data_IF_794407014283
#
_entry.id   IF_794407014283
#
_cell.length_a   1.000
_cell.length_b   1.000
_cell.length_c   1.000
_cell.angle_alpha   90.00
_cell.angle_beta   90.00
_cell.angle_gamma   90.00
#
_symmetry.space_group_name_H-M   'P 1'
#
loop_
_entity.id
_entity.type
_entity.pdbx_description
1 polymer ?
#
# COMPACT_ATOMS: atom_id res chain seq x y z
N UNK A 1 12.65 -13.19 -19.67
CA UNK A 1 10.76 -13.23 -19.48
C UNK A 1 10.45 -12.93 -17.93
N UNK A 2 11.19 -13.21 -16.98
CA UNK A 2 10.83 -12.88 -15.58
C UNK A 2 10.72 -11.65 -15.56
N UNK A 3 11.52 -10.68 -15.67
CA UNK A 3 11.44 -9.32 -15.49
C UNK A 3 10.61 -8.43 -16.03
N UNK A 4 9.72 -8.88 -17.29
CA UNK A 4 8.74 -8.08 -17.86
C UNK A 4 7.03 -8.81 -17.28
N UNK A 5 6.97 -9.66 -16.94
CA UNK A 5 5.99 -10.29 -15.70
C UNK A 5 5.30 -9.40 -14.68
N UNK A 6 3.83 -8.46 -15.08
CA UNK A 6 3.36 -7.90 -14.03
C UNK A 6 3.11 -8.65 -12.57
N UNK A 7 2.78 -10.45 -12.89
CA UNK A 7 2.42 -11.10 -11.98
C UNK A 7 3.71 -11.33 -10.94
N UNK A 8 5.01 -11.17 -11.69
CA UNK A 8 6.54 -10.82 -10.70
C UNK A 8 6.55 -10.17 -9.59
N UNK A 9 6.08 -9.15 -10.51
CA UNK A 9 6.63 -7.85 -9.73
C UNK A 9 5.50 -7.63 -8.59
N UNK A 10 4.28 -7.82 -8.77
CA UNK A 10 3.34 -8.09 -7.64
C UNK A 10 3.33 -9.22 -6.66
N UNK A 11 3.87 -10.41 -6.43
CA UNK A 11 4.34 -11.05 -6.65
C UNK A 11 5.23 -10.87 -4.89
N UNK A 12 6.67 -10.30 -5.48
CA UNK A 12 7.64 -9.40 -5.48
C UNK A 12 7.17 -8.32 -3.89
N UNK A 13 6.32 -7.64 -4.37
CA UNK A 13 5.29 -6.26 -4.04
C UNK A 13 4.54 -7.44 -2.56
N UNK A 14 3.84 -8.23 -2.98
CA UNK A 14 2.86 -8.70 -1.58
C UNK A 14 4.68 -9.85 -0.46
N UNK A 15 5.43 -9.90 -1.01
CA UNK A 15 6.12 -10.24 -0.06
C UNK A 15 6.78 -9.29 0.98
N UNK A 16 7.41 -8.07 0.15
CA UNK A 16 7.67 -7.09 0.74
C UNK A 16 6.63 -6.29 1.47
N UNK A 17 5.48 -5.95 1.33
CA UNK A 17 4.51 -5.95 2.20
C UNK A 17 4.33 -6.86 3.76
N UNK A 18 4.64 -8.04 3.59
CA UNK A 18 4.52 -8.87 4.87
C UNK A 18 5.47 -8.70 5.28
N UNK A 19 7.04 -8.50 4.80
CA UNK A 19 8.01 -8.21 6.07
C UNK A 19 7.86 -6.74 6.42
N UNK A 20 7.14 -5.93 5.62
CA UNK A 20 6.85 -4.12 6.29
C UNK A 20 6.12 -4.77 7.23
N UNK A 21 4.51 -5.51 7.43
CA UNK A 21 3.69 -5.20 8.38
C UNK A 21 4.55 -5.66 9.74
N UNK A 22 5.10 -6.88 9.73
CA UNK A 22 6.20 -7.51 10.69
C UNK A 22 7.49 -6.57 11.86
N UNK A 23 8.10 -6.01 10.06
CA UNK A 23 8.99 -5.29 11.11
C UNK A 23 8.66 -3.59 11.64
N UNK A 24 7.29 -3.07 11.08
CA UNK A 24 6.35 -2.40 11.45
C UNK A 24 6.23 -2.82 12.84
N UNK A 25 5.49 -3.65 13.03
CA UNK A 25 4.85 -3.94 14.34
C UNK A 25 6.20 -4.01 15.44
N UNK A 26 6.93 -4.63 14.92
CA UNK A 26 8.50 -4.07 15.73
C UNK A 26 8.53 -3.31 16.21
N UNK A 27 8.91 -2.04 15.22
CA UNK A 27 8.80 -0.43 15.25
C UNK A 27 7.86 0.23 15.76
N UNK A 28 6.82 -0.17 15.89
CA UNK A 28 5.90 0.76 16.41
C UNK A 28 5.18 0.54 18.02
N UNK A 29 5.78 -1.00 18.19
CA UNK A 29 5.68 -0.92 19.87
C UNK A 29 6.42 -0.53 20.87
N UNK A 30 7.87 -0.01 20.10
CA UNK A 30 9.07 0.40 20.99
C UNK A 30 8.96 2.26 20.86
N UNK A 31 8.65 2.95 20.23
CA UNK A 31 8.13 4.30 19.78
C UNK A 31 7.21 4.76 19.33
N UNK A 32 6.43 5.66 19.46
CA UNK A 32 4.98 6.62 19.41
C UNK A 32 4.96 6.34 17.87
N UNK A 33 3.92 5.54 17.31
CA UNK A 33 3.67 5.34 15.93
C UNK A 33 3.41 6.09 14.82
N UNK A 34 3.35 7.45 15.01
CA UNK A 34 3.48 8.70 14.10
C UNK A 34 5.65 8.93 13.92
N UNK A 35 5.97 8.63 14.82
CA UNK A 35 7.18 9.03 14.80
C UNK A 35 8.26 7.71 13.94
N UNK A 36 7.56 6.61 14.27
CA UNK A 36 8.03 5.21 13.88
C UNK A 36 8.12 5.50 11.81
N UNK A 37 6.66 6.21 11.52
CA UNK A 37 6.18 6.07 10.36
C UNK A 37 6.69 7.38 9.84
N UNK A 38 7.13 8.56 10.21
CA UNK A 38 8.43 9.40 9.85
C UNK A 38 9.73 9.03 9.77
N UNK A 39 10.25 8.17 10.54
CA UNK A 39 11.69 7.42 10.31
C UNK A 39 11.59 6.34 9.07
N UNK A 40 10.65 5.87 8.76
CA UNK A 40 10.19 5.07 8.01
C UNK A 40 9.86 5.37 6.43
N UNK A 41 9.70 6.83 6.83
CA UNK A 41 9.61 7.60 5.34
C UNK A 41 10.61 8.44 5.03
N UNK A 42 11.48 8.60 5.96
CA UNK A 42 12.77 9.32 5.50
C UNK A 42 13.66 8.39 5.47
N UNK A 43 13.91 6.66 5.71
CA UNK A 43 14.51 5.67 4.99
C UNK A 43 14.01 5.64 3.16
N UNK A 44 12.70 5.87 3.44
CA UNK A 44 11.97 5.60 2.07
C UNK A 44 12.40 6.39 0.87
N UNK A 45 12.34 7.99 1.63
CA UNK A 45 13.06 8.75 0.59
C UNK A 45 14.32 8.41 0.52
N UNK A 46 15.18 8.67 1.18
CA UNK A 46 16.63 8.69 1.33
C UNK A 46 17.09 7.45 -0.06
N UNK A 47 16.12 5.91 -0.37
CA UNK A 47 16.14 4.80 -1.14
C UNK A 47 15.74 5.36 -2.55
N UNK A 48 14.71 5.93 -2.97
CA UNK A 48 14.33 6.40 -3.62
C UNK A 48 15.36 7.50 -4.32
N UNK A 49 15.07 8.14 -3.91
CA UNK A 49 16.21 9.61 -4.06
C UNK A 49 17.43 9.00 -4.66
N UNK A 50 18.34 8.05 -4.18
CA UNK A 50 19.61 7.18 -4.40
C UNK A 50 19.36 6.69 -5.57
N UNK A 51 18.62 5.75 -5.96
CA UNK A 51 17.86 4.96 -7.35
C UNK A 51 17.75 5.94 -8.23
N UNK A 52 16.98 7.22 -7.71
CA UNK A 52 16.61 7.96 -9.09
C UNK A 52 17.86 8.99 -9.18
N UNK A 53 18.90 9.42 -8.53
CA UNK A 53 20.20 9.91 -8.47
C UNK A 53 21.23 8.68 -9.29
N UNK A 54 21.23 7.48 -8.70
CA UNK A 54 22.50 6.73 -9.71
C UNK A 54 22.28 6.44 -11.23
N UNK A 55 20.19 6.30 -11.16
CA UNK A 55 20.15 5.96 -12.25
C UNK A 55 19.48 7.13 -13.41
N UNK A 56 20.16 8.55 -12.61
CA UNK A 56 19.61 9.48 -13.67
C UNK A 56 18.64 10.11 -14.12
N UNK A 57 17.56 9.53 -13.27
CA UNK A 57 16.21 9.33 -13.72
C UNK A 57 15.43 10.48 -13.34
N UNK A 58 15.69 11.84 -12.53
CA UNK A 58 15.69 12.69 -12.03
C UNK A 58 14.99 13.44 -13.42
N UNK A 59 13.69 13.70 -13.46
CA UNK A 59 13.13 15.25 -14.57
C UNK A 59 12.80 16.36 -13.94
N UNK A 60 12.73 16.77 -15.06
CA UNK A 60 12.60 18.75 -14.27
C UNK A 60 11.13 18.33 -13.98
N UNK A 61 10.64 19.40 -12.62
CA UNK A 61 9.01 19.56 -12.32
C UNK A 61 8.24 20.29 -13.33
N UNK A 62 9.10 20.94 -14.05
CA UNK A 62 8.18 21.42 -16.05
C UNK A 62 7.70 20.58 -16.43
N UNK A 63 8.28 19.67 -16.84
CA UNK A 63 7.66 18.46 -17.59
C UNK A 63 6.59 17.62 -17.32
N UNK A 64 6.04 17.98 -15.83
CA UNK A 64 5.07 17.34 -15.08
C UNK A 64 3.70 17.96 -15.52
N UNK A 65 2.84 17.56 -16.07
CA UNK A 65 1.44 18.27 -16.37
C UNK A 65 0.59 18.77 -15.01
N UNK A 66 0.03 20.06 -15.09
CA UNK A 66 -0.29 20.55 -13.84
C UNK A 66 -1.23 19.08 -12.77
N UNK A 67 -2.22 18.59 -13.63
CA UNK A 67 -3.05 17.49 -13.43
C UNK A 67 -2.43 16.88 -13.29
N UNK A 68 -1.14 15.66 -13.92
CA UNK A 68 -0.40 14.47 -13.23
C UNK A 68 0.08 14.93 -11.58
N UNK A 69 0.35 16.17 -11.61
CA UNK A 69 1.18 17.07 -10.39
C UNK A 69 0.16 16.80 -9.37
N UNK A 70 -1.01 17.31 -9.53
CA UNK A 70 -2.01 17.51 -8.91
C UNK A 70 -2.68 15.95 -8.00
N UNK A 71 -2.57 14.60 -8.76
CA UNK A 71 -2.95 13.29 -8.73
C UNK A 71 -1.56 12.88 -8.23
N UNK A 72 -0.26 12.40 -8.43
CA UNK A 72 0.18 13.13 -7.45
C UNK A 72 0.57 13.01 -6.02
N UNK A 73 0.14 14.46 -5.53
CA UNK A 73 0.15 15.04 -4.61
C UNK A 73 -0.79 14.07 -3.63
N UNK A 74 -2.10 14.17 -4.24
CA UNK A 74 -3.05 13.73 -3.17
C UNK A 74 -2.86 12.14 -2.90
N UNK A 75 -2.27 11.34 -4.58
CA UNK A 75 -1.72 10.04 -4.08
C UNK A 75 -0.59 9.78 -3.30
N UNK A 76 0.38 10.95 -2.85
CA UNK A 76 1.53 10.87 -1.29
C UNK A 76 0.20 11.21 -0.66
N UNK A 77 -0.60 12.49 -0.02
CA UNK A 77 -1.34 12.29 0.82
C UNK A 77 -2.06 11.04 1.68
N UNK A 78 -2.72 10.50 0.44
CA UNK A 78 -3.62 9.35 0.64
C UNK A 78 -2.61 8.43 1.34
N UNK A 79 -1.41 8.16 0.71
CA UNK A 79 -0.65 6.85 0.81
C UNK A 79 0.06 7.41 2.27
N UNK A 80 -0.06 8.84 2.88
CA UNK A 80 0.89 8.65 3.78
C UNK A 80 -0.38 8.74 5.54
N UNK A 81 -1.46 9.16 4.83
CA UNK A 81 -3.23 9.19 5.90
C UNK A 81 -3.12 7.30 6.01
N UNK A 82 -2.87 6.49 4.66
CA UNK A 82 -2.56 5.24 4.66
C UNK A 82 -2.05 4.44 5.64
N UNK A 83 -0.83 5.03 5.82
CA UNK A 83 0.60 4.45 6.64
C UNK A 83 -0.07 5.10 7.98
N UNK A 84 -0.31 5.90 8.21
CA UNK A 84 -0.52 6.76 9.93
C UNK A 84 -1.58 5.87 10.43
N UNK A 85 -2.89 5.65 9.96
CA UNK A 85 -3.73 5.13 10.05
C UNK A 85 -3.71 3.73 10.46
N UNK A 86 -2.64 2.62 9.32
CA UNK A 86 -2.29 1.40 9.44
C UNK A 86 -1.43 0.89 10.85
N UNK A 87 -0.51 1.90 10.89
CA UNK A 87 0.86 1.89 11.96
C UNK A 87 -0.13 1.79 13.30
N UNK A 88 -1.05 2.70 13.14
CA UNK A 88 -1.90 3.37 14.89
C UNK A 88 -2.49 2.03 15.21
N UNK A 89 -3.40 1.55 14.05
CA UNK A 89 -3.99 0.32 14.28
C UNK A 89 -3.28 -0.92 14.60
N UNK A 90 -1.97 -1.22 14.11
CA UNK A 90 -0.81 -2.04 14.38
C UNK A 90 0.00 -1.80 15.64
N UNK A 91 -0.07 -0.73 16.10
CA UNK A 91 0.40 -0.67 17.25
C UNK A 91 -0.76 -0.97 18.73
N UNK A 92 -2.20 -1.08 18.40
CA UNK A 92 -3.39 -1.13 19.27
C UNK A 92 -3.66 -2.42 19.07
N UNK A 93 -3.82 -3.75 17.49
CA UNK A 93 -4.19 -4.91 17.68
C UNK A 93 -2.27 -5.79 17.22
N UNK A 94 -3.23 -7.27 16.82
CA UNK A 94 -2.04 -8.07 16.39
C UNK A 94 -2.05 -7.68 14.90
N UNK A 95 -0.89 -8.28 14.47
CA UNK A 95 -0.99 -8.31 13.13
C UNK A 95 -1.81 -9.28 12.29
N UNK A 96 -1.84 -10.06 12.70
CA UNK A 96 -2.67 -11.33 12.36
C UNK A 96 -3.80 -10.79 12.21
N UNK A 97 -4.66 -9.57 12.65
CA UNK A 97 -5.81 -9.01 12.65
C UNK A 97 -6.10 -8.03 11.42
N UNK A 98 -4.85 -7.30 11.81
CA UNK A 98 -4.50 -5.49 11.16
C UNK A 98 -4.50 -5.69 9.83
N UNK A 99 -3.19 -6.85 9.45
CA UNK A 99 -2.64 -6.89 8.24
C UNK A 99 -3.69 -7.41 7.36
N UNK A 100 -4.78 -8.39 7.51
CA UNK A 100 -5.92 -8.47 6.76
C UNK A 100 -6.84 -7.82 6.68
N UNK A 101 -7.41 -6.94 7.53
CA UNK A 101 -8.15 -5.96 7.52
C UNK A 101 -7.83 -4.92 6.07
N UNK A 102 -6.65 -4.81 6.30
CA UNK A 102 -5.92 -3.51 5.64
C UNK A 102 -6.34 -3.87 3.90
N UNK A 103 -6.42 -5.19 3.77
CA UNK A 103 -6.47 -5.53 2.61
C UNK A 103 -8.12 -6.16 1.98
N UNK A 104 -9.01 -5.48 2.67
CA UNK A 104 -10.05 -4.79 2.08
C UNK A 104 -9.77 -3.61 1.33
N UNK A 105 -8.53 -3.32 1.14
CA UNK A 105 -8.49 -2.18 -0.05
C UNK A 105 -8.31 -2.71 -1.53
N UNK A 106 -7.88 -3.72 -1.52
CA UNK A 106 -8.50 -4.59 -2.23
C UNK A 106 -9.70 -4.59 -3.15
N UNK A 107 -10.80 -4.54 -2.11
CA UNK A 107 -12.31 -4.26 -1.96
C UNK A 107 -12.45 -2.89 -2.57
N UNK A 108 -11.94 -2.42 -2.59
CA UNK A 108 -12.43 -0.60 -2.48
C UNK A 108 -11.55 0.10 -3.62
N UNK A 109 -10.31 -0.57 -4.03
CA UNK A 109 -9.59 -0.39 -5.24
C UNK A 109 -10.73 -0.95 -6.48
N UNK A 110 -10.80 -2.07 -6.19
CA UNK A 110 -11.86 -2.39 -7.26
C UNK A 110 -13.26 -1.64 -7.50
N UNK A 111 -13.87 -1.40 -6.14
CA UNK A 111 -15.17 -0.86 -6.56
C UNK A 111 -14.74 0.99 -7.31
N UNK A 112 -13.86 1.40 -7.10
CA UNK A 112 -13.10 2.86 -7.22
C UNK A 112 -12.98 2.45 -8.81
N UNK A 113 -12.04 1.79 -9.29
CA UNK A 113 -11.98 1.16 -10.31
C UNK A 113 -13.20 1.35 -11.53
N UNK A 114 -13.66 0.61 -10.76
CA UNK A 114 -15.47 0.46 -11.88
C UNK A 114 -16.22 1.88 -12.00
N UNK A 115 -15.87 2.89 -10.92
CA UNK A 115 -16.91 3.62 -10.40
C UNK A 115 -16.55 5.42 -11.15
N UNK A 116 -14.90 5.07 -10.56
CA UNK A 116 -14.18 6.49 -11.61
C UNK A 116 -13.15 6.22 -12.63
N UNK A 117 -12.73 5.25 -12.56
CA UNK A 117 -12.45 4.82 -13.64
C UNK A 117 -12.52 3.38 -15.04
N UNK A 118 -13.79 3.58 -14.84
CA UNK A 118 -14.61 3.00 -15.61
C UNK A 118 -14.10 1.73 -16.08
N UNK A 119 -13.71 0.45 -15.21
CA UNK A 119 -13.21 -0.74 -15.28
C UNK A 119 -14.49 -1.53 -15.69
N UNK A 120 -14.21 -2.44 -16.65
CA UNK A 120 -15.45 -3.71 -16.27
C UNK A 120 -14.69 -4.95 -15.85
N UNK A 121 -15.25 -5.48 -14.73
CA UNK A 121 -14.65 -6.54 -13.59
C UNK A 121 -15.66 -7.83 -14.49
N UNK A 122 -15.33 -8.61 -14.66
CA UNK A 122 -16.25 -10.18 -14.95
C UNK A 122 -17.24 -10.39 -13.39
N UNK A 123 -17.86 -11.38 -13.61
CA UNK A 123 -18.01 -11.89 -12.77
C UNK A 123 -17.87 -12.76 -11.64
N UNK A 124 -16.52 -13.41 -12.10
CA UNK A 124 -15.90 -14.19 -12.32
C UNK A 124 -14.62 -13.62 -10.78
N UNK A 125 -14.43 -12.37 -11.42
CA UNK A 125 -13.09 -11.15 -10.71
C UNK A 125 -14.70 -10.87 -9.60
N UNK A 126 -15.68 -9.88 -9.09
CA UNK A 126 -16.57 -10.00 -8.25
C UNK A 126 -16.24 -11.50 -7.41
N UNK A 127 -16.74 -12.64 -7.76
CA UNK A 127 -16.44 -13.49 -6.83
C UNK A 127 -15.22 -13.71 -6.24
N UNK A 128 -13.88 -13.80 -6.96
CA UNK A 128 -12.93 -13.53 -6.20
C UNK A 128 -12.70 -12.10 -5.43
N UNK A 129 -13.51 -11.17 -5.32
CA UNK A 129 -13.13 -10.14 -4.31
C UNK A 129 -14.27 -10.38 -3.41
N UNK A 130 -15.13 -10.89 -3.49
CA UNK A 130 -16.33 -11.77 -2.31
C UNK A 130 -15.54 -12.40 -1.44
N UNK A 131 -14.91 -13.82 -2.54
CA UNK A 131 -13.85 -14.49 -1.40
C UNK A 131 -12.97 -13.95 -0.18
N UNK A 132 -12.10 -12.65 -0.96
CA UNK A 132 -10.89 -11.82 -0.39
C UNK A 132 -12.14 -11.36 0.63
N UNK A 133 -13.25 -10.63 0.87
CA UNK A 133 -13.80 -10.11 1.48
C UNK A 133 -14.16 -10.72 2.91
N UNK A 134 -14.90 -12.27 2.52
CA UNK A 134 -15.32 -13.19 3.54
C UNK A 134 -14.14 -13.65 4.41
N UNK A 135 -13.21 -13.70 3.48
CA UNK A 135 -11.90 -14.43 3.70
C UNK A 135 -11.28 -13.15 4.59
N UNK A 136 -10.89 -12.26 4.80
CA UNK A 136 -10.51 -11.13 5.65
C UNK A 136 -11.47 -10.74 6.95
N UNK A 137 -12.76 -10.92 6.88
CA UNK A 137 -14.07 -10.91 7.64
C UNK A 137 -13.65 -12.29 8.79
N UNK A 138 -13.45 -13.34 8.40
CA UNK A 138 -13.06 -14.81 9.13
C UNK A 138 -11.81 -14.62 9.81
N UNK A 139 -10.27 -14.20 9.02
CA UNK A 139 -9.28 -13.91 9.91
C UNK A 139 -9.18 -12.99 10.74
N UNK A 140 -10.23 -11.83 11.06
CA UNK A 140 -10.33 -10.91 11.90
C UNK A 140 -11.59 -10.68 12.77
N UNK A 141 -12.10 -12.05 12.71
CA UNK A 141 -13.24 -12.72 13.56
C UNK A 141 -12.56 -12.97 14.78
N UNK A 142 -12.42 -12.88 16.30
CA UNK A 142 -11.40 -12.79 17.06
C UNK A 142 -13.12 -13.18 17.69
N UNK A 143 -13.34 -14.48 18.66
CA UNK A 143 -14.13 -14.66 19.57
C UNK A 143 -14.32 -14.20 20.95
#
# INVERSE_FOLDING_TARGET
MLHTSWLFWALLSAFFAALTAIFTKFGVNTINADFATFIRTCVILVLVGAIAFFTKQFQSISAISPKGLTFLVLSGIATGASWLCYFRAMSLGQVSNVAPVDKLSVVLVAIFGVVLLGEQLSRTNWLGILLITVGVILVAWQK
#
